data_IF_770536631965
#
_entry.id   IF_770536631965
#
_cell.length_a   1.000
_cell.length_b   1.000
_cell.length_c   1.000
_cell.angle_alpha   90.00
_cell.angle_beta   90.00
_cell.angle_gamma   90.00
#
_symmetry.space_group_name_H-M   'P 1'
#
loop_
_entity.id
_entity.type
_entity.pdbx_description
1 polymer ?
#
# COMPACT_ATOMS: atom_id res chain seq x y z
N UNK A 1 11.46 7.38 -0.47
CA UNK A 1 9.78 8.23 -0.32
C UNK A 1 9.46 7.61 1.31
N UNK A 2 8.64 8.57 1.76
CA UNK A 2 8.45 7.73 3.37
C UNK A 2 7.10 6.95 3.48
N UNK A 3 6.63 6.11 4.41
CA UNK A 3 5.44 5.44 4.05
C UNK A 3 4.32 6.30 4.36
N UNK A 4 3.28 6.50 4.64
CA UNK A 4 1.97 7.17 5.22
C UNK A 4 1.20 6.02 5.37
N UNK A 5 0.64 5.51 6.61
CA UNK A 5 0.12 4.23 6.98
C UNK A 5 -1.19 4.92 7.05
N UNK A 6 -2.45 4.38 6.40
CA UNK A 6 -3.66 4.80 6.26
C UNK A 6 -5.02 3.77 7.55
N UNK A 7 -5.40 4.14 8.14
CA UNK A 7 -6.18 4.10 9.38
C UNK A 7 -6.50 2.23 8.96
N UNK A 8 -6.90 2.17 7.81
CA UNK A 8 -7.28 0.37 7.75
C UNK A 8 -5.98 -0.51 7.46
N UNK A 9 -4.77 0.03 7.12
CA UNK A 9 -3.38 -0.73 6.87
C UNK A 9 -2.78 -0.38 8.46
N UNK A 10 -2.98 0.10 9.03
CA UNK A 10 -2.18 0.09 10.30
C UNK A 10 -3.34 -0.71 11.99
N UNK A 11 -4.32 -0.92 11.41
CA UNK A 11 -5.34 -1.65 12.23
C UNK A 11 -5.19 -3.27 11.97
N UNK A 12 -4.53 -3.57 10.78
CA UNK A 12 -4.45 -4.74 10.32
C UNK A 12 -3.04 -4.98 11.32
N UNK A 13 -1.98 -4.33 11.15
CA UNK A 13 -0.58 -5.02 11.58
C UNK A 13 -0.71 -4.71 12.61
N UNK A 14 -1.74 -4.38 13.43
CA UNK A 14 -1.58 -4.48 15.20
C UNK A 14 -2.49 -5.50 15.42
N UNK A 15 -3.19 -6.26 14.55
CA UNK A 15 -3.97 -7.41 15.07
C UNK A 15 -3.66 -8.51 14.55
N UNK A 16 -1.80 -8.32 14.09
CA UNK A 16 -1.30 -10.01 13.59
C UNK A 16 -0.48 -10.32 14.22
N UNK A 17 0.09 -11.69 14.30
CA UNK A 17 1.24 -12.01 14.99
C UNK A 17 2.78 -11.25 14.60
N UNK A 18 3.41 -10.98 15.22
CA UNK A 18 4.69 -10.52 15.23
C UNK A 18 5.75 -10.68 13.56
N UNK A 19 5.60 -12.51 13.33
CA UNK A 19 5.93 -12.02 12.35
C UNK A 19 5.59 -11.65 10.88
N UNK A 20 3.89 -12.05 11.20
CA UNK A 20 3.54 -11.45 10.08
C UNK A 20 3.45 -9.78 9.53
N UNK A 21 4.01 -9.29 10.71
CA UNK A 21 3.82 -7.60 10.89
C UNK A 21 5.07 -7.82 10.51
N UNK A 22 6.22 -7.88 10.99
CA UNK A 22 7.42 -8.18 9.85
C UNK A 22 8.08 -8.19 8.58
N UNK A 23 6.90 -9.18 7.93
CA UNK A 23 7.00 -8.77 6.62
C UNK A 23 5.68 -8.08 6.19
N UNK A 24 5.01 -7.57 6.69
CA UNK A 24 4.24 -6.61 6.22
C UNK A 24 5.29 -5.17 5.94
N UNK A 25 5.98 -4.94 7.23
CA UNK A 25 7.37 -4.00 7.10
C UNK A 25 7.92 -4.07 5.75
N UNK A 26 9.14 -5.05 5.79
CA UNK A 26 9.69 -5.51 4.77
C UNK A 26 8.91 -4.97 3.81
N UNK A 27 7.89 -5.79 3.40
CA UNK A 27 7.14 -5.44 1.95
C UNK A 27 6.85 -4.23 1.71
N UNK A 28 6.30 -3.17 2.87
CA UNK A 28 6.15 -1.33 2.70
C UNK A 28 7.54 -0.67 2.73
N UNK A 29 8.27 -1.53 2.82
CA UNK A 29 10.41 -0.99 2.82
C UNK A 29 10.31 -1.07 1.28
N UNK A 30 10.62 -2.23 0.53
CA UNK A 30 10.39 -2.63 -0.59
C UNK A 30 9.56 -1.66 -1.66
N UNK A 31 8.45 -1.45 -1.28
CA UNK A 31 7.40 -0.40 -2.22
C UNK A 31 8.21 0.81 -1.91
N UNK A 32 8.95 1.32 -1.00
CA UNK A 32 9.32 2.48 -0.68
C UNK A 32 10.40 2.94 -1.48
N UNK A 33 11.13 1.39 -1.71
CA UNK A 33 12.55 1.93 -2.50
C UNK A 33 12.40 1.78 -4.17
N UNK A 34 11.21 0.96 -4.23
CA UNK A 34 10.61 1.06 -5.55
C UNK A 34 9.14 0.89 -5.94
N UNK A 35 8.72 2.30 -6.21
CA UNK A 35 7.23 1.90 -5.85
C UNK A 35 6.01 1.41 -7.47
N UNK A 36 6.99 1.22 -8.20
CA UNK A 36 6.53 0.69 -9.43
C UNK A 36 6.56 -1.20 -9.49
N UNK A 37 7.07 -1.51 -8.08
CA UNK A 37 6.98 -2.79 -7.93
C UNK A 37 5.60 -3.43 -8.09
N UNK A 38 4.75 -3.12 -7.67
CA UNK A 38 3.65 -3.33 -7.60
C UNK A 38 2.46 -3.39 -9.09
N UNK A 39 1.31 -3.32 -9.12
CA UNK A 39 0.56 -3.67 -10.15
C UNK A 39 -0.66 -2.27 -9.90
N UNK A 40 -0.47 -1.72 -11.29
CA UNK A 40 -0.97 -0.65 -11.37
C UNK A 40 -2.62 -0.79 -11.72
N UNK A 41 -3.56 -0.17 -11.18
CA UNK A 41 -4.95 -0.54 -11.47
C UNK A 41 -5.90 0.42 -12.04
N UNK A 42 -6.56 0.09 -12.63
CA UNK A 42 -7.23 1.13 -13.31
C UNK A 42 -9.26 1.04 -12.53
N UNK A 43 -9.69 1.76 -14.11
CA UNK A 43 -11.26 1.93 -13.30
C UNK A 43 -11.50 2.65 -11.98
N UNK A 44 -12.07 1.85 -11.37
CA UNK A 44 -12.44 2.45 -9.97
C UNK A 44 -11.12 2.65 -9.15
N UNK A 45 -10.21 2.31 -9.07
CA UNK A 45 -8.75 2.02 -8.58
C UNK A 45 -8.14 3.26 -9.52
N UNK A 46 -8.05 3.39 -10.37
CA UNK A 46 -7.19 4.42 -10.96
C UNK A 46 -6.24 5.22 -9.73
N UNK A 47 -5.14 4.86 -10.39
CA UNK A 47 -4.08 5.54 -9.30
C UNK A 47 -3.78 4.82 -7.95
N UNK A 48 -4.31 4.05 -7.86
CA UNK A 48 -4.26 3.03 -7.05
C UNK A 48 -3.02 1.65 -7.29
N UNK A 49 -2.14 1.34 -6.66
CA UNK A 49 -1.13 0.51 -7.33
C UNK A 49 -1.64 -0.88 -5.88
N UNK A 50 -0.97 -2.24 -6.83
CA UNK A 50 -1.60 -3.35 -5.48
C UNK A 50 0.19 -4.28 -5.57
N UNK A 51 0.73 -4.51 -4.18
CA UNK A 51 1.57 -5.28 -4.39
C UNK A 51 1.42 -6.73 -3.61
N UNK A 52 2.08 -7.54 -4.08
CA UNK A 52 1.69 -8.57 -3.35
C UNK A 52 2.57 -9.52 -3.01
N UNK A 53 2.81 -9.98 -1.75
CA UNK A 53 3.72 -10.88 -1.15
C UNK A 53 3.27 -12.62 -0.74
N UNK A 54 4.02 -12.97 -0.44
CA UNK A 54 3.71 -14.78 0.48
C UNK A 54 4.15 -14.66 1.66
N UNK A 55 3.32 -15.24 2.92
CA UNK A 55 4.04 -15.27 3.91
C UNK A 55 3.27 -16.53 4.37
N UNK A 56 4.24 -17.53 5.01
CA UNK A 56 3.55 -19.18 5.12
C UNK A 56 2.53 -19.95 4.99
N UNK A 57 2.51 -19.63 3.15
CA UNK A 57 1.81 -19.92 1.86
C UNK A 57 1.06 -19.25 1.62
N UNK A 58 0.64 -18.25 2.28
CA UNK A 58 -0.62 -17.13 1.85
C UNK A 58 -0.19 -16.20 1.29
N UNK A 59 -1.31 -15.78 0.01
CA UNK A 59 -0.83 -14.55 -0.04
C UNK A 59 -1.15 -13.48 0.27
N UNK A 60 -0.51 -12.36 0.28
CA UNK A 60 -1.25 -10.94 0.62
C UNK A 60 -0.82 -10.08 0.11
N UNK A 61 -1.47 -9.10 -0.02
CA UNK A 61 -2.08 -7.89 -0.93
C UNK A 61 -1.64 -6.49 -0.32
N UNK A 62 -0.61 -5.73 -0.89
CA UNK A 62 -0.83 -3.73 -0.12
C UNK A 62 -1.45 -2.88 -1.11
N UNK A 63 -2.54 -2.03 -1.02
CA UNK A 63 -2.86 -1.36 -1.73
C UNK A 63 -2.47 -0.17 -1.09
N UNK A 64 -1.90 1.05 -2.37
CA UNK A 64 -0.96 1.48 -2.16
C UNK A 64 -0.90 2.99 -2.80
N UNK A 65 -0.91 4.24 -2.88
CA UNK A 65 -0.82 5.43 -4.27
C UNK A 65 0.41 5.95 -3.43
N UNK A 66 1.27 5.87 -4.98
CA UNK A 66 3.08 6.44 -5.01
C UNK A 66 2.82 7.86 -5.09
N UNK A 67 2.96 9.22 -5.44
CA UNK A 67 3.16 10.77 -6.01
C UNK A 67 3.39 10.12 -7.14
N UNK A 68 2.31 11.32 -7.51
CA UNK A 68 2.36 11.42 -9.08
C UNK A 68 3.44 11.60 -9.64
N UNK A 69 3.68 11.12 -10.90
CA UNK A 69 4.72 11.76 -12.45
C UNK A 69 5.00 13.23 -11.68
N UNK A 70 4.33 14.13 -11.79
CA UNK A 70 4.35 15.46 -11.78
C UNK A 70 4.72 15.76 -9.99
N UNK A 71 4.57 15.60 -9.10
CA UNK A 71 5.19 15.67 -7.91
C UNK A 71 6.99 15.14 -8.16
N UNK A 72 7.08 14.32 -8.48
CA UNK A 72 8.87 14.16 -8.49
C UNK A 72 9.25 15.23 -9.82
N UNK A 73 8.39 15.79 -10.31
CA UNK A 73 9.29 17.10 -11.88
C UNK A 73 9.14 17.67 -10.72
N UNK A 74 8.46 18.20 -10.11
CA UNK A 74 8.73 19.46 -9.20
C UNK A 74 9.55 20.01 -8.43
N UNK A 75 11.19 19.05 -8.81
CA UNK A 75 12.13 19.53 -7.92
C UNK A 75 12.22 19.23 -6.45
N UNK A 76 10.57 18.43 -5.79
CA UNK A 76 10.95 18.14 -4.50
C UNK A 76 11.77 16.83 -3.99
N UNK A 77 12.54 17.06 -3.33
CA UNK A 77 13.80 16.20 -2.74
C UNK A 77 12.64 14.79 -2.62
N UNK A 78 12.81 13.68 -3.16
CA UNK A 78 12.36 12.40 -3.41
C UNK A 78 12.20 11.83 -1.60
N UNK A 79 13.22 12.00 -0.90
CA UNK A 79 12.75 11.68 0.78
C UNK A 79 11.68 12.53 0.97
N UNK A 80 11.15 13.19 0.43
CA UNK A 80 10.17 14.26 1.46
C UNK A 80 8.49 13.83 0.86
N UNK A 81 8.74 12.68 -0.46
CA UNK A 81 7.63 12.12 -0.94
C UNK A 81 7.39 11.44 -0.45
N UNK A 82 5.93 11.26 0.14
CA UNK A 82 5.27 10.08 0.62
C UNK A 82 4.27 9.17 -0.36
N UNK A 83 4.37 8.07 -0.11
CA UNK A 83 3.45 6.96 -0.08
C UNK A 83 2.58 6.45 0.68
N UNK A 84 0.84 6.88 0.33
CA UNK A 84 -0.08 6.69 1.08
C UNK A 84 -0.48 4.74 1.09
N UNK A 85 -0.26 3.98 2.35
CA UNK A 85 -0.44 3.04 2.53
C UNK A 85 -1.60 2.77 2.56
N UNK A 86 -2.42 1.97 2.14
CA UNK A 86 -4.27 2.23 2.69
C UNK A 86 -4.51 0.90 3.33
N UNK A 87 -4.27 -0.19 2.69
CA UNK A 87 -4.84 -1.58 2.88
C UNK A 87 -3.43 -2.67 3.09
N UNK A 88 -3.74 -3.64 3.89
CA UNK A 88 -3.52 -4.85 3.74
C UNK A 88 -3.92 -5.67 4.28
N UNK A 89 -3.91 -7.31 3.10
CA UNK A 89 -4.66 -8.02 3.59
C UNK A 89 -4.55 -9.35 2.95
N UNK A 90 -5.60 -10.72 3.05
CA UNK A 90 -5.42 -11.43 1.99
C UNK A 90 -6.79 -11.53 0.91
N UNK A 91 -6.34 -12.13 -0.19
CA UNK A 91 -7.77 -11.90 -1.04
C UNK A 91 -9.17 -11.57 -0.73
N UNK A 92 -9.09 -12.39 0.73
CA UNK A 92 -10.71 -12.13 0.45
C UNK A 92 -11.45 -11.11 1.08
N UNK A 93 -12.18 -10.42 0.52
CA UNK A 93 -12.52 -9.28 0.14
C UNK A 93 -11.72 -7.70 0.47
N UNK A 94 -10.58 -8.01 -0.05
CA UNK A 94 -9.93 -6.96 -0.14
C UNK A 94 -10.15 -5.94 -0.96
N UNK A 95 -10.66 -6.23 -2.05
CA UNK A 95 -10.78 -5.16 -3.19
C UNK A 95 -12.19 -4.46 -2.44
N UNK A 96 -13.52 -5.13 -2.04
CA UNK A 96 -14.82 -4.67 -1.44
C UNK A 96 -14.13 -3.88 -0.37
N UNK A 97 -13.67 -3.99 0.59
CA UNK A 97 -13.03 -3.03 1.32
C UNK A 97 -12.25 -1.80 1.36
N UNK A 98 -11.19 -2.35 0.34
CA UNK A 98 -10.75 -0.96 -0.33
C UNK A 98 -11.36 0.03 -0.83
N UNK A 99 -12.61 -0.68 -1.55
CA UNK A 99 -12.95 0.77 -2.33
C UNK A 99 -13.74 1.11 -1.38
N UNK A 100 -14.48 0.61 -0.39
CA UNK A 100 -15.15 1.16 0.31
C UNK A 100 -14.93 2.30 1.41
N UNK A 101 -13.29 2.04 2.06
CA UNK A 101 -12.43 3.02 2.73
C UNK A 101 -12.20 4.27 1.48
N UNK A 102 -12.04 4.14 0.21
CA UNK A 102 -11.51 4.92 -0.57
C UNK A 102 -12.88 6.06 -0.47
N UNK A 103 -13.93 5.44 -0.71
CA UNK A 103 -15.63 6.44 -0.80
C UNK A 103 -15.61 6.76 0.63
N UNK A 104 -14.71 6.87 1.53
CA UNK A 104 -14.79 7.17 2.86
C UNK A 104 -14.41 8.29 3.18
N UNK A 105 -13.32 8.32 2.71
CA UNK A 105 -12.17 9.52 2.36
C UNK A 105 -12.29 11.01 1.65
N UNK A 106 -13.46 11.04 0.66
CA UNK A 106 -13.95 12.04 -0.22
C UNK A 106 -14.99 12.55 0.78
#
# INVERSE_FOLDING_TARGET
>A
MKPNYKPPFSRFVKKVHKPLQLAIEDAAEEVCDNPEIGEAKAGDLAGIWVYKFKFNRQEYLIAYRPPTPESRRQGVDVELLMIDFYQVGSHENFYGELKRYLKSER
#
